data_IF_387121094263
#
_entry.id   IF_387121094263
#
_cell.length_a   1.000
_cell.length_b   1.000
_cell.length_c   1.000
_cell.angle_alpha   90.00
_cell.angle_beta   90.00
_cell.angle_gamma   90.00
#
_symmetry.space_group_name_H-M   'P 1'
#
loop_
_entity.id
_entity.type
_entity.pdbx_description
1 polymer ?
#
# COMPACT_ATOMS: atom_id res chain seq x y z
N UNK A 1 42.71 5.06 -10.94
CA UNK A 1 41.46 4.03 -10.53
C UNK A 1 40.54 4.93 -9.72
N UNK A 2 39.49 5.27 -10.19
CA UNK A 2 38.31 5.35 -9.13
C UNK A 2 38.12 3.97 -8.59
N UNK A 3 37.32 4.24 -7.30
CA UNK A 3 36.52 3.03 -7.01
C UNK A 3 35.49 3.12 -7.53
N UNK A 4 35.52 1.94 -8.09
CA UNK A 4 33.64 1.55 -8.79
C UNK A 4 32.48 1.82 -7.75
N UNK A 5 32.03 2.23 -7.90
CA UNK A 5 30.43 3.36 -6.67
C UNK A 5 29.71 2.05 -6.35
N UNK A 6 30.13 0.86 -5.27
CA UNK A 6 29.35 -0.03 -4.71
C UNK A 6 27.93 0.37 -5.15
N UNK A 7 27.28 -0.61 -6.11
CA UNK A 7 25.58 -0.31 -6.57
C UNK A 7 24.91 -0.14 -5.28
N UNK A 8 24.75 0.43 -4.43
CA UNK A 8 23.63 -0.13 -3.34
C UNK A 8 22.64 -0.52 -3.37
N UNK A 9 21.72 -1.87 -3.35
CA UNK A 9 20.92 -2.64 -3.91
C UNK A 9 19.57 -1.86 -3.48
N UNK A 10 19.09 -2.96 -4.46
CA UNK A 10 17.50 -1.97 -4.44
C UNK A 10 17.00 -3.32 -3.94
N UNK A 11 16.13 -3.32 -2.70
CA UNK A 11 15.55 -4.56 -1.97
C UNK A 11 13.63 -4.58 -2.61
N UNK A 12 13.50 -5.18 -3.33
CA UNK A 12 11.56 -6.05 -4.08
C UNK A 12 11.29 -6.60 -2.49
N UNK A 13 10.03 -6.15 -2.13
CA UNK A 13 9.58 -6.91 -0.97
C UNK A 13 8.07 -7.09 -1.38
N UNK A 14 7.27 -8.15 -0.97
CA UNK A 14 6.35 -8.26 -1.48
C UNK A 14 5.21 -7.15 -0.16
N UNK A 15 4.06 -6.82 -0.40
CA UNK A 15 3.32 -6.12 0.52
C UNK A 15 2.65 -7.21 1.92
N UNK A 16 1.84 -6.72 2.32
CA UNK A 16 1.27 -7.55 3.69
C UNK A 16 -0.24 -7.49 3.38
N UNK A 17 -0.73 -8.84 3.69
CA UNK A 17 -2.42 -8.72 3.73
C UNK A 17 -2.54 -7.84 4.86
N UNK A 18 -2.16 -7.89 5.85
CA UNK A 18 -2.39 -7.17 7.03
C UNK A 18 -1.80 -6.19 7.20
N UNK A 19 -2.21 -4.83 7.94
CA UNK A 19 -1.79 -3.35 7.64
C UNK A 19 -2.26 -3.08 9.10
N UNK A 20 -1.32 -2.32 9.81
CA UNK A 20 -1.33 -1.82 11.00
C UNK A 20 -2.32 -0.46 10.21
N UNK A 21 -3.41 -0.15 11.66
CA UNK A 21 -4.36 0.75 11.10
C UNK A 21 -3.79 2.27 11.48
N UNK A 22 -4.63 2.86 11.86
CA UNK A 22 -4.16 4.67 12.02
C UNK A 22 -3.13 5.59 10.71
N UNK A 23 -2.36 6.41 11.53
CA UNK A 23 -1.59 7.52 10.60
C UNK A 23 -2.50 8.48 10.81
N UNK A 24 -1.57 9.69 10.26
CA UNK A 24 -1.67 10.65 9.62
C UNK A 24 -2.66 11.04 8.89
N UNK A 25 -3.99 11.93 8.94
CA UNK A 25 -4.64 12.47 7.71
C UNK A 25 -3.91 13.40 6.65
N UNK A 26 -2.31 13.53 6.58
CA UNK A 26 -1.79 14.53 5.89
C UNK A 26 -0.46 13.90 5.53
N UNK A 27 -0.15 13.38 4.51
CA UNK A 27 1.66 12.80 3.61
C UNK A 27 2.40 13.91 3.05
N UNK A 28 3.40 13.19 2.90
CA UNK A 28 4.52 14.12 1.91
C UNK A 28 3.93 13.65 0.57
N UNK A 29 4.25 13.88 -0.26
CA UNK A 29 4.35 13.31 -1.61
C UNK A 29 5.50 12.03 -1.46
N UNK A 30 4.71 11.15 -2.43
CA UNK A 30 6.04 9.50 -2.68
C UNK A 30 6.67 9.99 -3.45
N UNK A 31 7.60 9.17 -3.10
CA UNK A 31 8.12 8.89 -4.32
C UNK A 31 8.26 8.53 -5.89
N UNK A 32 6.96 7.80 -5.96
CA UNK A 32 6.13 7.69 -7.33
C UNK A 32 4.96 8.66 -7.42
N UNK A 33 4.65 9.40 -6.72
CA UNK A 33 3.15 10.00 -7.12
C UNK A 33 3.01 10.59 -8.42
N UNK A 34 4.59 11.47 -8.53
CA UNK A 34 4.02 12.21 -10.08
C UNK A 34 3.86 10.92 -10.97
N UNK A 35 4.99 10.26 -11.07
CA UNK A 35 5.04 8.79 -12.28
C UNK A 35 4.04 8.31 -12.05
N UNK A 36 2.80 7.69 -11.60
CA UNK A 36 2.24 6.65 -11.38
C UNK A 36 0.67 7.28 -11.27
N UNK A 37 0.63 9.61 -11.34
CA UNK A 37 -0.35 9.73 -11.11
C UNK A 37 -1.54 9.31 -11.61
N UNK A 38 -1.60 8.91 -12.86
CA UNK A 38 -2.79 8.53 -13.98
C UNK A 38 -2.86 7.32 -13.52
N UNK A 39 -2.18 6.34 -13.58
CA UNK A 39 -2.54 5.02 -13.72
C UNK A 39 -3.33 4.40 -11.84
N UNK A 40 -2.74 5.64 -10.87
CA UNK A 40 -3.08 5.05 -9.43
C UNK A 40 -4.74 5.60 -9.51
N UNK A 41 -4.42 7.32 -10.35
CA UNK A 41 -6.27 7.59 -10.13
C UNK A 41 -7.41 6.53 -10.67
N UNK A 42 -6.78 6.27 -12.60
CA UNK A 42 -7.94 4.75 -12.78
C UNK A 42 -8.17 3.88 -11.55
N UNK A 43 -7.36 3.01 -11.08
CA UNK A 43 -7.17 1.96 -10.01
C UNK A 43 -7.95 2.67 -8.96
N UNK A 44 -7.83 3.24 -8.34
CA UNK A 44 -8.72 4.01 -7.00
C UNK A 44 -10.28 4.32 -7.80
N UNK A 45 -10.40 5.11 -9.01
CA UNK A 45 -11.80 5.27 -9.15
C UNK A 45 -12.23 3.95 -9.35
N UNK A 46 -11.68 2.94 -10.32
CA UNK A 46 -12.26 1.57 -10.72
C UNK A 46 -12.82 1.00 -9.14
N UNK A 47 -11.97 1.29 -8.12
CA UNK A 47 -12.27 0.52 -6.88
C UNK A 47 -13.17 0.99 -5.86
N UNK A 48 -13.14 2.65 -6.17
CA UNK A 48 -14.05 2.91 -5.55
C UNK A 48 -15.88 2.74 -5.92
N UNK A 49 -15.77 3.16 -7.55
CA UNK A 49 -16.82 2.29 -8.01
C UNK A 49 -17.04 1.16 -8.13
N UNK A 50 -16.54 0.55 -7.68
CA UNK A 50 -16.90 -1.35 -7.65
C UNK A 50 -17.26 -1.42 -5.97
N UNK A 51 -16.56 -0.73 -5.55
CA UNK A 51 -17.22 -1.13 -3.95
C UNK A 51 -18.30 -0.20 -3.15
N UNK A 52 -18.38 0.97 -4.41
CA UNK A 52 -20.03 1.66 -4.39
C UNK A 52 -21.38 0.75 -4.57
N UNK A 53 -20.93 0.26 -5.35
CA UNK A 53 -22.02 -1.25 -6.48
C UNK A 53 -22.20 -2.65 -6.07
N UNK A 54 -21.05 -2.89 -5.36
CA UNK A 54 -21.06 -4.21 -4.97
C UNK A 54 -22.27 -4.90 -4.11
N UNK A 55 -22.65 -5.78 -4.04
CA UNK A 55 -23.43 -6.42 -2.69
C UNK A 55 -22.28 -6.85 -1.44
N UNK A 56 -22.59 -7.07 -0.66
CA UNK A 56 -21.72 -7.60 0.62
C UNK A 56 -20.82 -9.02 0.17
N UNK A 57 -21.66 -9.96 -0.67
CA UNK A 57 -20.35 -11.29 -1.15
C UNK A 57 -19.61 -10.89 -2.38
N UNK A 58 -19.75 -9.81 -3.47
CA UNK A 58 -18.71 -9.30 -3.94
C UNK A 58 -18.10 -8.34 -3.29
N UNK A 59 -18.34 -8.01 -2.47
CA UNK A 59 -17.04 -7.67 -1.75
C UNK A 59 -16.48 -7.99 -0.62
N UNK A 60 -16.86 -8.96 -0.13
CA UNK A 60 -15.76 -10.43 0.78
C UNK A 60 -15.39 -10.59 -0.66
N UNK A 61 -15.17 -11.38 -1.49
CA UNK A 61 -14.73 -12.04 -2.57
C UNK A 61 -13.83 -11.08 -3.30
N UNK A 62 -14.30 -9.62 -2.91
CA UNK A 62 -13.20 -8.63 -3.77
C UNK A 62 -11.74 -8.30 -3.27
N UNK A 63 -12.47 -8.06 -1.53
CA UNK A 63 -11.32 -7.61 -0.36
C UNK A 63 -10.68 -9.27 -0.03
N UNK A 64 -11.02 -9.99 -0.64
CA UNK A 64 -10.81 -11.52 0.55
C UNK A 64 -10.86 -11.33 2.24
N UNK A 65 -11.71 -11.00 2.56
CA UNK A 65 -12.63 -10.88 4.11
C UNK A 65 -13.95 -12.16 4.24
N UNK A 66 -13.83 -12.43 5.26
CA UNK A 66 -15.24 -12.89 5.67
C UNK A 66 -16.34 -11.79 6.04
N UNK A 67 -17.56 -12.97 6.07
CA UNK A 67 -18.63 -11.90 6.24
C UNK A 67 -18.52 -10.81 7.18
N UNK A 68 -18.23 -11.58 8.44
CA UNK A 68 -18.04 -10.56 9.65
C UNK A 68 -16.84 -9.13 9.38
N UNK A 69 -16.28 -8.90 8.18
CA UNK A 69 -15.33 -7.93 8.45
C UNK A 69 -15.88 -7.25 7.10
N UNK A 70 -16.69 -7.35 6.65
CA UNK A 70 -17.38 -7.00 4.79
C UNK A 70 -16.94 -5.32 5.30
N UNK A 71 -17.86 -5.11 6.02
CA UNK A 71 -18.02 -3.74 6.78
C UNK A 71 -16.68 -2.66 6.64
N UNK A 72 -15.64 -3.27 7.42
CA UNK A 72 -14.77 -2.88 8.40
C UNK A 72 -13.65 -2.41 7.05
N UNK A 73 -13.71 -3.64 6.27
CA UNK A 73 -12.62 -3.63 4.77
C UNK A 73 -13.40 -3.27 4.08
N UNK A 74 -14.87 -2.62 3.77
CA UNK A 74 -15.42 -2.19 2.78
C UNK A 74 -14.88 -0.37 3.40
N UNK A 75 -15.19 0.03 4.14
CA UNK A 75 -15.09 1.26 4.57
C UNK A 75 -13.55 2.04 4.45
N UNK A 76 -12.36 1.30 5.09
CA UNK A 76 -11.06 1.84 5.25
C UNK A 76 -10.66 1.54 3.91
N UNK A 77 -11.03 0.29 2.61
CA UNK A 77 -10.47 0.20 1.43
C UNK A 77 -11.51 1.39 0.26
N UNK A 78 -12.35 1.98 0.90
CA UNK A 78 -13.09 3.01 -0.09
C UNK A 78 -12.09 4.40 0.58
N UNK A 79 -12.15 4.51 1.93
CA UNK A 79 -11.16 5.47 1.97
C UNK A 79 -10.18 5.91 1.88
N UNK A 80 -9.36 4.58 1.39
CA UNK A 80 -7.99 4.82 0.58
C UNK A 80 -8.45 5.09 -1.26
N UNK A 81 -8.93 4.31 -1.40
CA UNK A 81 -9.76 4.49 -2.90
C UNK A 81 -9.88 6.54 -2.67
N UNK A 82 -10.28 6.58 -2.26
CA UNK A 82 -10.78 8.32 -2.08
C UNK A 82 -9.99 9.44 -1.51
N UNK A 83 -8.60 8.87 -1.30
CA UNK A 83 -7.61 9.46 -0.84
C UNK A 83 -7.92 10.30 0.75
N UNK A 84 -9.06 9.62 1.55
CA UNK A 84 -9.55 10.73 3.19
C UNK A 84 -8.73 9.27 4.04
N UNK A 85 -8.26 8.40 3.72
CA UNK A 85 -7.64 7.71 4.78
C UNK A 85 -6.69 7.89 5.52
N UNK A 86 -6.01 7.51 6.69
CA UNK A 86 -4.90 7.81 7.43
C UNK A 86 -3.75 7.25 6.61
N UNK A 87 -2.66 7.51 6.76
CA UNK A 87 -1.50 7.68 5.68
C UNK A 87 -0.09 6.95 7.29
N UNK A 88 0.41 5.86 7.01
CA UNK A 88 1.95 5.41 7.42
C UNK A 88 2.36 5.54 6.45
N UNK A 89 3.64 5.62 6.52
CA UNK A 89 5.34 5.42 5.62
C UNK A 89 4.73 3.46 5.08
N UNK A 90 4.81 3.15 4.14
CA UNK A 90 5.40 1.85 3.56
C UNK A 90 5.62 0.72 4.83
N UNK A 91 6.95 0.84 5.20
CA UNK A 91 7.51 0.68 6.16
C UNK A 91 7.00 -0.05 7.71
N UNK A 92 6.16 1.15 8.34
CA UNK A 92 5.17 0.63 9.21
C UNK A 92 3.64 0.75 9.23
N UNK A 93 3.24 0.48 7.52
CA UNK A 93 1.79 0.35 6.98
C UNK A 93 1.96 -1.18 7.00
N UNK A 94 2.94 -2.06 6.70
CA UNK A 94 3.11 -3.62 6.54
C UNK A 94 3.22 -4.00 7.62
N UNK A 95 3.06 -5.52 8.05
CA UNK A 95 3.47 -6.26 9.26
C UNK A 95 3.06 -7.73 8.55
N UNK A 96 3.80 -8.61 9.47
CA UNK A 96 3.87 -10.28 9.07
C UNK A 96 5.09 -10.79 9.24
N UNK A 97 5.52 -11.69 8.96
CA UNK A 97 6.51 -12.57 8.73
C UNK A 97 7.57 -12.08 7.99
N UNK A 98 7.72 -11.38 7.09
CA UNK A 98 8.76 -10.67 5.57
C UNK A 98 9.10 -9.33 6.61
N UNK A 99 7.95 -8.82 6.98
CA UNK A 99 7.92 -7.12 7.54
C UNK A 99 8.93 -7.64 9.11
N UNK A 100 8.30 -8.19 9.95
CA UNK A 100 8.59 -8.53 11.30
C UNK A 100 10.18 -9.11 11.21
N UNK A 101 10.74 -10.17 10.55
CA UNK A 101 12.03 -10.62 10.38
C UNK A 101 12.96 -8.92 9.75
N UNK A 102 12.63 -8.30 9.19
CA UNK A 102 13.08 -7.20 8.47
C UNK A 102 13.83 -6.28 9.36
N UNK A 103 12.69 -5.46 9.92
CA UNK A 103 13.03 -4.97 11.47
C UNK A 103 13.68 -3.78 10.72
N UNK A 104 12.32 -2.82 9.21
CA UNK A 104 12.59 -1.74 9.26
C UNK A 104 12.97 -0.46 9.68
N UNK A 105 12.08 -0.80 11.47
CA UNK A 105 12.61 0.13 12.12
C UNK A 105 14.42 0.27 12.66
N UNK A 106 14.54 -0.30 12.51
CA UNK A 106 16.45 -0.75 12.90
C UNK A 106 17.22 0.09 11.92
N UNK A 107 17.04 0.11 10.62
CA UNK A 107 17.88 0.87 9.42
C UNK A 107 17.95 2.26 9.24
N UNK A 108 18.34 2.94 8.67
CA UNK A 108 18.50 4.50 8.76
C UNK A 108 17.31 4.96 7.38
N UNK A 109 16.80 5.77 7.86
CA UNK A 109 15.95 6.24 6.56
C UNK A 109 16.50 6.25 5.28
N UNK A 110 17.78 6.55 4.62
CA UNK A 110 18.61 6.19 3.45
C UNK A 110 18.56 4.95 2.93
N UNK A 111 18.28 3.77 3.69
CA UNK A 111 18.22 2.08 3.67
C UNK A 111 16.93 2.54 3.36
N UNK A 112 15.72 2.59 4.20
CA UNK A 112 14.29 2.68 3.91
C UNK A 112 13.73 3.08 2.41
N UNK A 113 14.57 3.88 2.31
CA UNK A 113 14.13 4.52 0.68
C UNK A 113 14.85 4.01 -0.12
N UNK A 114 15.08 2.67 0.00
CA UNK A 114 15.70 1.56 -1.40
C UNK A 114 14.80 -0.08 -1.02
N UNK A 115 14.06 0.12 -0.12
CA UNK A 115 12.91 -0.75 0.03
C UNK A 115 11.66 -0.43 -1.26
N UNK A 116 11.45 -1.27 -2.23
CA UNK A 116 10.01 -0.83 -3.53
C UNK A 116 9.35 -2.18 -3.11
N UNK A 117 7.94 -1.63 -2.95
CA UNK A 117 7.34 -2.58 -2.35
C UNK A 117 6.00 -2.48 -3.95
N UNK A 118 5.67 -3.48 -4.56
CA UNK A 118 4.90 -3.30 -5.53
C UNK A 118 3.53 -3.28 -4.77
N UNK A 119 2.48 -2.91 -4.87
CA UNK A 119 1.24 -2.52 -4.49
C UNK A 119 -0.23 -3.12 -5.52
N UNK A 120 -0.85 -3.41 -5.15
CA UNK A 120 -2.08 -3.22 -6.27
C UNK A 120 -2.96 -2.25 -6.02
N UNK A 121 -3.04 -0.98 -5.02
CA UNK A 121 -3.45 -0.03 -5.43
C UNK A 121 -2.64 1.26 -5.87
N UNK A 122 -1.40 1.07 -5.58
CA UNK A 122 -0.67 2.56 -5.45
C UNK A 122 0.50 2.06 -6.32
N UNK A 123 0.78 0.58 -7.37
CA UNK A 123 1.74 0.03 -8.46
C UNK A 123 3.18 -0.17 -7.79
N UNK A 124 3.63 0.91 -7.21
CA UNK A 124 5.02 0.87 -6.35
C UNK A 124 5.05 1.77 -5.18
N UNK A 125 5.23 1.58 -4.19
CA UNK A 125 5.84 2.65 -2.91
C UNK A 125 7.36 2.59 -2.66
N UNK A 126 8.00 3.34 -2.33
CA UNK A 126 9.07 3.20 -1.18
C UNK A 126 9.04 2.80 0.03
N UNK A 127 9.83 2.70 0.58
CA UNK A 127 9.65 2.36 2.04
C UNK A 127 9.23 3.32 2.83
N UNK A 128 9.43 4.78 2.54
CA UNK A 128 9.15 5.97 3.23
C UNK A 128 7.82 6.53 2.61
N UNK A 129 6.97 6.16 1.37
CA UNK A 129 5.94 6.88 0.45
C UNK A 129 4.60 6.10 1.88
N UNK A 130 3.76 7.58 1.96
CA UNK A 130 2.53 7.69 2.58
C UNK A 130 1.35 6.25 2.08
N UNK A 131 1.24 5.90 2.32
CA UNK A 131 0.43 4.08 2.25
C UNK A 131 -0.87 4.43 3.21
N UNK A 132 -2.75 4.66 2.60
CA UNK A 132 -3.37 4.24 3.38
C UNK A 132 -3.61 2.89 4.30
N UNK A 133 -4.65 2.22 4.92
CA UNK A 133 -4.93 1.09 4.97
C UNK A 133 -5.88 0.54 3.43
N UNK A 134 -5.95 -0.17 3.50
CA UNK A 134 -6.86 -0.82 2.08
C UNK A 134 -6.29 -2.12 2.18
N UNK A 135 -7.72 -2.91 1.65
CA UNK A 135 -7.25 -4.46 1.06
C UNK A 135 -7.47 -4.88 -0.16
N UNK A 136 -6.42 -4.91 -1.30
CA UNK A 136 -6.53 -4.96 -2.39
C UNK A 136 -5.41 -6.66 -2.83
N UNK A 137 -6.16 -7.09 -3.54
CA UNK A 137 -5.12 -8.04 -3.92
C UNK A 137 -4.80 -8.12 -5.48
N UNK A 138 -3.49 -8.29 -6.32
CA UNK A 138 -2.83 -7.91 -7.41
C UNK A 138 -4.03 -8.31 -8.71
N UNK A 139 -4.85 -9.78 -8.22
CA UNK A 139 -5.72 -10.79 -9.21
C UNK A 139 -6.86 -10.53 -9.12
N UNK A 140 -7.38 -8.86 -8.79
CA UNK A 140 -8.67 -8.75 -8.78
C UNK A 140 -9.04 -8.00 -10.09
N UNK A 141 -10.55 -8.53 -10.47
CA UNK A 141 -10.80 -7.49 -11.50
C UNK A 141 -12.01 -6.43 -11.49
N UNK A 142 -11.55 -5.15 -11.16
CA UNK A 142 -12.51 -3.62 -10.44
C UNK A 142 -13.20 -3.78 -11.60
#
# INVERSE_FOLDING_TARGET
MSPARSARPLLLLPPSETKVSGGRTVGAPGRFDDILETPRTLVARALAETLERADDRRVATLLNVSAARVEEAREVTAAAARGTGPLLPSWRRYEGVVWGHLRPGEVTISQRRRLLIPTALYGLNAGSDPVAEYRLKFTVSL
#
